data_IF_022006042380
#
_entry.id   IF_022006042380
#
_cell.length_a   1.000
_cell.length_b   1.000
_cell.length_c   1.000
_cell.angle_alpha   90.00
_cell.angle_beta   90.00
_cell.angle_gamma   90.00
#
_symmetry.space_group_name_H-M   'P 1'
#
loop_
_entity.id
_entity.type
_entity.pdbx_description
1 polymer ?
#
# COMPACT_ATOMS: atom_id res chain seq x y z
N UNK A 1 3.48 8.90 19.45
CA UNK A 1 2.52 9.34 18.84
C UNK A 1 1.56 8.40 17.49
N UNK A 2 1.86 7.40 17.20
CA UNK A 2 1.54 6.73 16.57
C UNK A 2 0.45 5.93 16.60
N UNK A 3 0.07 5.49 17.94
CA UNK A 3 -1.03 4.81 17.81
C UNK A 3 -2.42 6.34 18.37
N UNK A 4 -2.12 6.92 17.54
CA UNK A 4 -3.09 8.08 17.77
C UNK A 4 -4.27 7.77 16.57
N UNK A 5 -3.30 7.73 15.68
CA UNK A 5 -3.75 8.25 14.22
C UNK A 5 -4.87 6.82 13.96
N UNK A 6 -4.61 5.60 14.38
CA UNK A 6 -5.22 4.07 14.33
C UNK A 6 -6.30 4.92 15.12
N UNK A 7 -6.54 5.17 17.06
CA UNK A 7 -7.49 5.23 17.34
C UNK A 7 -8.29 6.04 16.33
N UNK A 8 -8.07 7.25 15.98
CA UNK A 8 -9.07 8.58 14.76
C UNK A 8 -9.38 7.68 13.97
N UNK A 9 -8.54 6.63 12.96
CA UNK A 9 -9.32 5.85 12.46
C UNK A 9 -10.90 4.91 12.49
N UNK A 10 -10.54 3.94 13.65
CA UNK A 10 -11.40 3.36 14.11
C UNK A 10 -12.77 4.02 14.67
N UNK A 11 -12.25 4.94 15.87
CA UNK A 11 -13.22 6.03 16.22
C UNK A 11 -14.40 7.01 14.77
N UNK A 12 -13.76 7.35 13.48
CA UNK A 12 -15.05 7.54 12.57
C UNK A 12 -15.33 6.47 11.88
N UNK A 13 -14.91 5.45 11.94
CA UNK A 13 -15.25 4.66 10.94
C UNK A 13 -16.66 3.89 12.07
N UNK A 14 -16.67 3.98 13.39
CA UNK A 14 -17.32 3.40 14.20
C UNK A 14 -18.78 4.79 14.08
N UNK A 15 -18.62 6.19 14.78
CA UNK A 15 -19.36 7.07 13.76
C UNK A 15 -19.79 7.21 12.62
N UNK A 16 -19.77 6.66 11.67
CA UNK A 16 -20.05 6.61 10.50
C UNK A 16 -21.23 5.39 10.42
N UNK A 17 -20.91 4.14 11.08
CA UNK A 17 -21.67 3.03 11.30
C UNK A 17 -23.15 3.41 12.20
N UNK A 18 -22.55 4.44 12.49
CA UNK A 18 -24.04 5.04 13.60
C UNK A 18 -24.63 5.56 12.84
N UNK A 19 -24.25 6.97 11.97
CA UNK A 19 -25.05 7.50 11.23
C UNK A 19 -25.77 6.85 10.37
N UNK A 20 -25.33 5.93 9.46
CA UNK A 20 -26.17 4.84 8.84
C UNK A 20 -27.14 4.08 9.57
N UNK A 21 -26.66 3.32 10.60
CA UNK A 21 -27.57 2.82 11.41
C UNK A 21 -28.91 3.95 12.17
N UNK A 22 -29.33 5.06 12.34
CA UNK A 22 -30.24 5.85 12.56
C UNK A 22 -30.82 5.90 11.28
N UNK A 23 -30.41 6.09 10.12
CA UNK A 23 -31.29 6.27 8.82
C UNK A 23 -31.99 5.58 8.09
N UNK A 24 -33.05 6.23 8.28
CA UNK A 24 -34.62 4.99 7.82
C UNK A 24 -34.31 4.72 6.55
N UNK A 25 -34.86 3.79 5.25
CA UNK A 25 -35.31 3.70 4.39
C UNK A 25 -34.07 2.82 3.30
N UNK A 26 -32.93 3.08 4.50
CA UNK A 26 -32.22 2.12 3.73
C UNK A 26 -32.30 0.67 3.15
N UNK A 27 -32.37 0.03 1.99
CA UNK A 27 -32.43 -1.49 1.34
C UNK A 27 -31.42 -2.55 2.18
N UNK A 28 -32.07 -3.14 1.88
CA UNK A 28 -30.37 -4.27 2.39
C UNK A 28 -29.81 -4.56 1.84
N UNK A 29 -29.53 -4.46 0.30
CA UNK A 29 -28.94 -4.36 -0.72
C UNK A 29 -27.51 -3.33 -0.29
N UNK A 30 -27.68 -2.35 0.41
CA UNK A 30 -27.27 -0.64 0.46
C UNK A 30 -26.14 -1.33 1.79
N UNK A 31 -26.77 -2.30 2.78
CA UNK A 31 -26.37 -2.50 3.92
C UNK A 31 -24.57 -3.76 3.70
N UNK A 32 -25.71 -4.54 2.49
CA UNK A 32 -24.59 -5.72 2.51
C UNK A 32 -23.58 -5.29 1.18
N UNK A 33 -23.95 -3.97 0.45
CA UNK A 33 -22.71 -3.48 -0.35
C UNK A 33 -21.30 -2.48 0.65
N UNK A 34 -21.67 -1.74 1.72
CA UNK A 34 -21.37 -1.11 2.46
C UNK A 34 -20.99 -2.14 3.62
N UNK A 35 -21.48 -2.78 4.24
CA UNK A 35 -20.90 -4.62 4.71
C UNK A 35 -19.53 -5.06 4.28
N UNK A 36 -19.52 -4.68 2.85
CA UNK A 36 -18.76 -5.82 2.18
C UNK A 36 -17.40 -4.73 2.08
N UNK A 37 -17.56 -3.41 1.57
CA UNK A 37 -16.63 -2.13 1.41
C UNK A 37 -15.96 -1.82 2.92
N UNK A 38 -16.47 -1.98 4.17
CA UNK A 38 -15.79 -1.86 5.61
C UNK A 38 -14.84 -3.33 5.76
N UNK A 39 -15.12 -4.34 5.22
CA UNK A 39 -14.78 -5.74 5.44
C UNK A 39 -13.90 -5.43 4.43
N UNK A 40 -13.97 -5.21 3.35
CA UNK A 40 -12.63 -5.01 2.92
C UNK A 40 -11.30 -3.84 2.90
N UNK A 41 -11.59 -2.90 3.06
CA UNK A 41 -11.33 -1.76 3.72
C UNK A 41 -10.52 -2.30 5.09
N UNK A 42 -11.02 -2.99 6.13
CA UNK A 42 -10.04 -2.96 7.89
C UNK A 42 -9.32 -4.26 7.32
N UNK A 43 -9.37 -5.20 6.30
CA UNK A 43 -8.54 -6.09 5.86
C UNK A 43 -7.60 -5.41 5.26
N UNK A 44 -7.75 -4.39 4.27
CA UNK A 44 -6.44 -3.86 4.01
C UNK A 44 -5.84 -3.05 4.75
N UNK A 45 -6.37 -2.17 5.69
CA UNK A 45 -5.82 -1.43 7.05
C UNK A 45 -4.97 -2.27 7.75
N UNK A 46 -5.96 -3.50 8.17
CA UNK A 46 -4.82 -4.33 9.17
C UNK A 46 -3.91 -5.02 8.51
N UNK A 47 -3.75 -4.84 7.15
CA UNK A 47 -2.67 -5.92 6.12
C UNK A 47 -1.50 -4.39 6.13
N UNK A 48 -1.84 -3.30 5.74
CA UNK A 48 -1.16 -2.05 6.02
C UNK A 48 -0.39 -1.87 7.05
N UNK A 49 -1.36 -2.11 9.03
CA UNK A 49 0.00 -2.12 9.69
C UNK A 49 0.52 -3.05 10.04
N UNK A 50 0.02 -4.37 10.04
CA UNK A 50 0.46 -5.48 10.66
C UNK A 50 1.54 -6.45 9.44
N UNK A 51 1.57 -6.20 8.07
CA UNK A 51 2.77 -6.76 7.25
C UNK A 51 4.04 -6.00 7.38
N UNK A 52 4.72 -6.51 7.42
CA UNK A 52 6.11 -5.82 7.66
C UNK A 52 6.45 -5.72 6.23
N UNK A 53 7.05 -4.65 6.60
CA UNK A 53 7.42 -3.54 5.43
C UNK A 53 9.27 -4.03 4.77
N UNK A 54 9.54 -4.61 5.51
CA UNK A 54 11.04 -5.52 4.90
C UNK A 54 10.99 -6.38 4.36
N UNK A 55 11.83 -6.96 2.91
CA UNK A 55 12.48 -8.04 2.98
C UNK A 55 13.35 -8.18 3.29
N UNK A 56 13.84 -9.96 3.97
CA UNK A 56 14.76 -10.12 4.79
C UNK A 56 15.91 -9.61 4.15
N UNK A 57 16.53 -9.10 3.95
CA UNK A 57 17.67 -8.44 2.87
C UNK A 57 18.89 -9.93 3.49
N UNK A 58 18.82 -10.47 4.82
CA UNK A 58 19.20 -12.11 4.62
C UNK A 58 19.07 -13.24 3.77
N UNK A 59 17.92 -13.10 3.37
CA UNK A 59 17.42 -13.78 2.41
C UNK A 59 17.69 -13.07 0.72
N UNK A 60 18.71 -12.10 0.75
CA UNK A 60 18.98 -11.44 -0.14
C UNK A 60 20.46 -11.10 -0.30
N UNK A 61 21.35 -11.48 0.94
CA UNK A 61 22.45 -11.24 0.68
C UNK A 61 23.26 -12.67 1.25
N UNK A 62 23.16 -13.73 0.27
CA UNK A 62 24.18 -15.11 0.71
C UNK A 62 25.53 -14.25 0.63
N UNK A 63 26.86 -14.61 1.61
CA UNK A 63 27.54 -13.62 2.05
C UNK A 63 28.63 -13.81 0.79
N UNK A 64 28.50 -14.91 -0.46
CA UNK A 64 29.43 -14.80 -1.51
C UNK A 64 29.43 -14.31 -2.60
N UNK A 65 28.67 -13.19 -2.86
CA UNK A 65 28.53 -12.55 -3.90
C UNK A 65 28.72 -11.49 -3.72
N UNK A 66 29.85 -11.13 -3.90
CA UNK A 66 30.91 -9.97 -4.20
C UNK A 66 31.56 -9.81 -5.44
N UNK A 67 30.50 -9.47 -6.43
CA UNK A 67 30.92 -8.64 -7.62
C UNK A 67 30.47 -6.70 -7.90
N UNK A 68 31.40 -6.50 -8.38
CA UNK A 68 31.54 -4.84 -8.07
C UNK A 68 31.13 -4.53 -9.50
N UNK A 69 29.66 -4.16 -9.65
CA UNK A 69 29.21 -3.02 -10.47
C UNK A 69 27.98 -2.53 -10.03
N UNK A 70 27.78 -2.98 -8.83
CA UNK A 70 26.68 -1.60 -8.21
C UNK A 70 27.15 -0.91 -7.21
N UNK A 71 26.60 0.46 -6.91
CA UNK A 71 26.87 1.40 -5.97
C UNK A 71 25.91 1.15 -4.64
N UNK A 72 26.44 0.07 -4.00
CA UNK A 72 25.52 -1.06 -3.36
C UNK A 72 26.37 -0.46 -1.62
N UNK A 73 25.11 0.41 -1.03
CA UNK A 73 25.32 1.57 -0.25
C UNK A 73 25.54 0.67 0.62
N UNK A 74 26.57 0.90 1.95
CA UNK A 74 26.08 0.23 3.58
C UNK A 74 25.15 1.10 3.93
N UNK A 75 24.42 0.53 5.22
CA UNK A 75 23.55 0.59 5.86
C UNK A 75 24.48 0.52 7.25
N UNK A 76 25.01 1.79 7.79
CA UNK A 76 25.60 1.78 8.84
C UNK A 76 24.52 1.42 10.64
N UNK A 77 23.40 1.88 10.32
CA UNK A 77 22.43 1.82 11.80
C UNK A 77 21.54 0.20 11.21
N UNK A 78 21.50 -0.56 10.44
CA UNK A 78 21.28 -1.83 10.08
C UNK A 78 22.22 -2.76 10.09
N UNK A 79 23.41 -2.10 9.77
CA UNK A 79 24.49 -3.17 9.84
C UNK A 79 24.42 -3.95 8.24
N UNK A 80 24.76 -3.85 7.21
CA UNK A 80 24.28 -4.41 6.09
C UNK A 80 24.27 -3.72 5.18
N UNK A 81 24.49 -4.33 3.97
CA UNK A 81 24.53 -3.91 2.49
C UNK A 81 23.33 -3.39 1.93
N UNK A 82 22.98 -2.52 1.41
CA UNK A 82 21.99 -1.98 1.00
C UNK A 82 21.60 -1.94 -0.35
N UNK A 83 21.20 -3.01 -1.32
CA UNK A 83 20.70 -2.98 -2.32
C UNK A 83 20.11 -1.22 -3.18
N UNK A 84 20.62 -1.46 -4.48
CA UNK A 84 20.07 -0.12 -4.81
C UNK A 84 18.45 -0.28 -4.75
N UNK A 85 17.64 1.16 -4.51
CA UNK A 85 16.11 1.33 -4.48
C UNK A 85 15.95 0.59 -2.58
N UNK A 86 16.71 0.61 -2.10
CA UNK A 86 16.00 0.65 -0.40
C UNK A 86 16.62 1.94 0.08
N UNK A 87 15.78 1.94 0.99
CA UNK A 87 16.03 3.12 2.35
C UNK A 87 15.99 2.82 3.30
N UNK A 88 16.72 3.33 4.29
CA UNK A 88 16.52 3.20 5.69
C UNK A 88 15.61 3.86 6.31
N UNK A 89 14.46 3.68 6.45
CA UNK A 89 13.56 4.17 7.79
C UNK A 89 13.62 4.46 9.14
N UNK A 90 14.12 5.40 9.44
CA UNK A 90 14.07 6.12 10.75
C UNK A 90 13.77 5.66 11.97
N UNK A 91 12.31 5.63 11.74
CA UNK A 91 11.10 5.20 12.35
C UNK A 91 10.79 3.49 12.54
N UNK A 92 10.74 3.00 11.38
CA UNK A 92 11.18 1.38 11.33
C UNK A 92 12.15 1.04 12.00
N UNK A 93 13.67 1.81 11.83
CA UNK A 93 14.45 1.23 12.16
C UNK A 93 14.93 -0.10 11.62
N UNK A 94 14.54 0.02 10.08
CA UNK A 94 15.13 -1.04 8.89
C UNK A 94 14.79 -0.43 7.77
N UNK A 95 15.74 -1.29 6.59
CA UNK A 95 15.99 -0.94 5.09
C UNK A 95 14.61 -1.51 4.58
N UNK A 96 14.40 -0.75 3.98
CA UNK A 96 12.38 -0.88 3.15
C UNK A 96 12.81 -1.01 1.50
N UNK A 97 12.61 -1.99 1.04
CA UNK A 97 12.66 -1.99 -0.22
C UNK A 97 11.60 -1.38 -1.18
N UNK A 98 12.20 -0.68 -2.19
CA UNK A 98 11.74 0.53 -2.92
C UNK A 98 10.59 1.61 -1.76
N UNK A 99 11.35 1.64 -1.04
CA UNK A 99 10.90 2.96 -0.07
C UNK A 99 10.11 3.96 -0.33
N UNK A 100 8.72 3.63 -0.45
CA UNK A 100 8.02 5.33 -1.07
C UNK A 100 7.74 5.93 0.23
N UNK A 101 7.03 6.05 1.42
CA UNK A 101 7.07 6.66 2.60
C UNK A 101 6.80 5.90 3.90
N UNK A 102 7.09 6.68 5.02
CA UNK A 102 6.55 6.06 6.86
C UNK A 102 5.13 6.68 6.73
N UNK A 103 4.28 6.00 7.31
CA UNK A 103 2.83 6.51 7.08
C UNK A 103 2.48 6.60 8.58
N UNK A 104 2.05 7.52 8.86
CA UNK A 104 1.95 7.88 10.30
C UNK A 104 0.45 7.32 10.48
N UNK A 105 -0.52 7.06 9.83
CA UNK A 105 -1.74 6.87 9.77
C UNK A 105 -2.19 5.02 9.65
N UNK A 106 -0.92 4.19 9.07
CA UNK A 106 -1.04 2.56 9.53
C UNK A 106 0.60 2.56 10.48
N UNK A 107 1.19 3.86 11.07
CA UNK A 107 2.35 3.24 11.60
C UNK A 107 3.06 2.27 11.42
N UNK A 108 2.98 2.22 10.04
CA UNK A 108 4.41 1.53 8.99
C UNK A 108 5.05 2.35 7.94
N UNK A 109 5.55 1.53 7.38
CA UNK A 109 6.20 1.75 5.88
C UNK A 109 5.53 1.17 4.90
N UNK A 110 5.14 2.35 3.72
CA UNK A 110 4.77 1.99 2.33
C UNK A 110 6.07 1.34 1.36
N UNK A 111 6.26 0.09 1.03
CA UNK A 111 7.36 -0.22 0.26
C UNK A 111 6.70 -0.87 -0.38
N UNK A 112 7.97 -1.79 -1.23
CA UNK A 112 7.88 -2.51 -2.33
C UNK A 112 6.22 -3.76 -2.19
N UNK A 113 6.32 -4.76 -0.75
CA UNK A 113 5.88 -6.03 -0.44
C UNK A 113 4.16 -5.22 0.13
N UNK A 114 4.68 -3.82 0.47
CA UNK A 114 3.12 -3.16 1.41
C UNK A 114 2.67 -2.21 0.26
N UNK A 115 3.05 -1.74 -1.00
CA UNK A 115 2.58 -0.92 -1.97
C UNK A 115 0.89 -1.43 -2.28
N UNK A 116 1.11 -2.81 -2.67
CA UNK A 116 -0.58 -2.88 -3.21
C UNK A 116 -1.65 -3.21 -2.32
N UNK A 117 -1.15 -3.16 -0.80
CA UNK A 117 -2.17 -3.26 0.63
C UNK A 117 -2.46 -2.00 0.40
N UNK A 118 -1.44 -0.84 0.99
CA UNK A 118 -2.33 0.38 1.24
C UNK A 118 -3.00 0.97 -0.08
N UNK A 119 -2.60 0.50 -1.47
CA UNK A 119 -3.36 1.08 -2.36
C UNK A 119 -4.74 0.88 -2.30
N UNK A 120 -5.03 -0.73 -2.02
CA UNK A 120 -6.29 -0.79 -1.43
C UNK A 120 -6.81 -0.68 -0.62
N UNK A 121 -5.97 -0.28 0.32
CA UNK A 121 -6.50 0.30 1.65
C UNK A 121 -7.72 1.51 1.06
N UNK A 122 -6.32 2.84 0.67
CA UNK A 122 -7.02 4.01 0.17
C UNK A 122 -7.95 4.14 -0.66
N UNK A 123 -8.35 3.06 -1.74
CA UNK A 123 -9.42 2.86 -2.68
C UNK A 123 -10.22 2.21 -1.79
N UNK A 124 -10.87 1.27 -0.83
CA UNK A 124 -11.50 0.87 -0.01
C UNK A 124 -12.26 1.86 1.00
N UNK A 125 -11.18 2.48 1.93
CA UNK A 125 -11.53 3.50 2.03
C UNK A 125 -12.16 4.79 1.52
N UNK A 126 -12.02 5.26 0.34
CA UNK A 126 -12.41 6.33 -0.61
C UNK A 126 -13.86 5.74 -0.97
N UNK A 127 -13.67 4.60 -1.57
CA UNK A 127 -15.16 4.00 -1.95
C UNK A 127 -16.22 3.89 -0.99
N UNK A 128 -16.05 3.16 0.34
CA UNK A 128 -16.94 3.00 1.46
C UNK A 128 -17.11 4.17 2.12
N UNK A 129 -16.64 5.67 2.10
CA UNK A 129 -16.99 6.62 2.30
C UNK A 129 -17.68 7.35 1.21
N UNK A 130 -17.55 7.12 -0.15
CA UNK A 130 -18.69 7.81 -1.15
C UNK A 130 -19.72 7.14 -1.01
N UNK A 131 -20.14 5.87 -1.08
CA UNK A 131 -20.63 5.11 -0.96
C UNK A 131 -21.82 5.55 0.43
N UNK A 132 -21.59 5.44 1.41
CA UNK A 132 -21.96 5.81 2.58
C UNK A 132 -22.33 7.68 2.57
N UNK A 133 -21.41 8.57 2.29
CA UNK A 133 -21.95 9.61 1.67
C UNK A 133 -22.99 10.16 0.26
N UNK A 134 -23.12 9.00 -0.65
CA UNK A 134 -24.37 9.15 -1.43
C UNK A 134 -25.75 8.72 -1.10
N UNK A 135 -25.60 7.34 0.04
CA UNK A 135 -26.81 6.68 0.84
C UNK A 135 -27.45 7.70 1.90
N UNK A 136 -26.58 8.35 2.71
CA UNK A 136 -27.08 9.38 3.86
C UNK A 136 -27.65 10.69 2.89
N UNK A 137 -27.24 11.23 1.82
CA UNK A 137 -27.48 12.38 0.70
C UNK A 137 -28.91 11.57 0.28
N UNK A 138 -29.00 10.88 -0.10
CA UNK A 138 -30.11 9.96 -0.32
C UNK A 138 -31.80 9.55 0.27
N UNK A 139 -31.25 9.33 1.74
CA UNK A 139 -32.16 8.88 2.76
C UNK A 139 -33.48 10.16 2.70
N UNK A 140 -34.46 9.58 3.03
CA UNK A 140 -35.76 10.36 2.95
C UNK A 140 -36.19 10.43 4.76
N UNK A 141 -36.19 11.71 4.90
CA UNK A 141 -36.80 11.82 6.25
C UNK A 141 -35.53 13.32 6.82
N UNK A 142 -36.21 13.50 8.17
CA UNK A 142 -35.62 14.93 9.10
C UNK A 142 -33.93 14.47 9.14
N UNK A 143 -33.38 15.36 8.72
CA UNK A 143 -31.66 14.71 8.87
C UNK A 143 -30.84 15.91 10.20
N UNK A 144 -30.75 14.96 11.09
CA UNK A 144 -30.11 15.50 12.22
C UNK A 144 -28.58 16.45 12.16
N UNK A 145 -27.95 17.14 12.55
CA UNK A 145 -26.78 17.56 12.72
C UNK A 145 -26.08 16.82 12.28
N UNK A 146 -26.05 15.52 13.37
CA UNK A 146 -25.05 14.24 13.63
C UNK A 146 -24.66 13.90 12.00
N UNK A 147 -26.07 13.24 11.38
CA UNK A 147 -25.51 12.56 9.82
C UNK A 147 -25.37 13.47 9.16
N UNK A 148 -25.74 15.13 8.72
CA UNK A 148 -25.30 16.04 7.99
C UNK A 148 -24.13 16.21 8.57
N UNK A 149 -23.05 16.25 9.33
CA UNK A 149 -21.57 16.40 9.31
C UNK A 149 -21.31 15.29 9.26
N UNK A 150 -21.51 13.80 9.31
CA UNK A 150 -21.16 12.36 8.96
C UNK A 150 -20.56 12.61 7.22
N UNK A 151 -22.03 12.88 6.55
CA UNK A 151 -22.05 12.78 5.40
C UNK A 151 -21.01 13.54 4.94
N UNK A 152 -20.69 15.19 5.16
CA UNK A 152 -19.98 16.16 4.71
C UNK A 152 -18.19 15.80 5.03
N UNK A 153 -18.26 14.87 6.07
CA UNK A 153 -16.89 14.07 6.66
C UNK A 153 -16.80 13.34 5.71
N UNK A 154 -17.35 12.28 5.41
CA UNK A 154 -17.77 11.15 4.48
C UNK A 154 -16.80 11.60 3.08
N UNK A 155 -17.96 12.25 2.75
CA UNK A 155 -17.61 12.78 1.29
C UNK A 155 -16.21 13.37 0.82
N UNK A 156 -15.92 14.64 2.06
CA UNK A 156 -14.48 14.97 2.29
C UNK A 156 -13.41 14.07 1.85
N UNK A 157 -13.31 13.18 2.97
CA UNK A 157 -12.19 11.93 3.69
C UNK A 157 -12.15 10.71 1.91
N UNK A 158 -13.91 10.89 1.57
CA UNK A 158 -13.90 9.77 0.22
C UNK A 158 -12.61 10.63 -0.90
N UNK A 159 -13.17 11.77 -1.50
CA UNK A 159 -12.44 12.75 -2.51
C UNK A 159 -11.34 13.20 -1.92
N UNK A 160 -10.72 12.95 -0.44
CA UNK A 160 -9.22 13.74 -0.44
C UNK A 160 -8.92 11.84 -0.94
N UNK A 161 -9.01 11.02 -0.15
CA UNK A 161 -8.24 9.46 -0.03
C UNK A 161 -8.74 9.26 -1.75
N UNK A 162 -9.65 9.31 -2.26
CA UNK A 162 -9.26 8.56 -3.65
C UNK A 162 -8.83 9.60 -4.72
N UNK A 163 -8.41 11.13 -4.10
CA UNK A 163 -7.28 11.57 -5.01
C UNK A 163 -5.98 11.02 -4.84
N UNK A 164 -5.55 10.80 -3.42
CA UNK A 164 -4.20 10.48 -3.01
C UNK A 164 -4.05 8.84 -3.27
N UNK A 165 -5.45 7.96 -3.68
CA UNK A 165 -5.24 6.54 -4.43
C UNK A 165 -4.39 7.17 -6.11
N UNK A 166 -5.48 7.80 -6.74
CA UNK A 166 -5.41 8.58 -8.22
C UNK A 166 -3.55 9.33 -8.04
N UNK A 167 -3.16 9.40 -7.03
CA UNK A 167 -1.74 9.67 -7.21
C UNK A 167 -1.12 8.74 -7.39
N UNK A 168 -1.04 7.51 -6.41
CA UNK A 168 -0.18 6.62 -6.35
C UNK A 168 -0.18 5.37 -7.43
N UNK A 169 -1.03 5.98 -8.28
CA UNK A 169 -1.60 4.91 -9.32
C UNK A 169 -0.86 5.61 -10.30
N UNK A 170 -1.03 6.81 -10.60
CA UNK A 170 -0.05 8.38 -11.37
C UNK A 170 0.97 7.72 -11.06
N UNK A 171 1.53 7.33 -10.05
CA UNK A 171 3.64 7.22 -9.48
C UNK A 171 3.82 5.90 -10.01
N UNK A 172 2.57 4.99 -10.15
CA UNK A 172 2.95 3.60 -10.22
C UNK A 172 3.12 3.58 -11.99
N UNK A 173 1.67 4.48 -12.53
CA UNK A 173 2.06 4.29 -13.84
C UNK A 173 3.65 5.01 -14.75
N UNK A 174 4.20 5.46 -14.01
CA UNK A 174 5.80 6.24 -14.14
C UNK A 174 6.91 5.53 -13.99
N UNK A 175 6.57 4.06 -13.20
CA UNK A 175 7.41 3.23 -12.45
C UNK A 175 8.17 4.24 -10.82
N UNK A 176 7.57 5.06 -10.89
CA UNK A 176 8.35 5.90 -9.51
C UNK A 176 7.77 5.41 -8.42
N UNK A 177 8.13 5.59 -7.23
CA UNK A 177 8.27 5.99 -5.26
C UNK A 177 7.72 7.28 -5.03
N UNK A 178 7.31 7.88 -4.55
CA UNK A 178 7.18 8.90 -3.81
C UNK A 178 8.22 9.81 -3.31
N UNK A 179 9.50 8.87 -2.88
CA UNK A 179 11.12 9.66 -2.81
C UNK A 179 11.46 9.77 -4.61
N UNK A 180 11.31 9.50 -5.32
CA UNK A 180 11.99 9.10 -6.96
C UNK A 180 11.20 11.01 -7.26
N UNK A 181 9.56 10.95 -6.70
CA UNK A 181 8.86 11.76 -7.22
C UNK A 181 9.62 13.11 -6.52
N UNK A 182 9.41 13.17 -4.94
CA UNK A 182 10.00 14.55 -4.76
C UNK A 182 11.44 14.31 -4.57
N UNK A 183 12.41 13.85 -4.91
CA UNK A 183 13.70 13.97 -5.36
C UNK A 183 13.98 14.75 -6.88
N UNK A 184 12.74 14.65 -7.53
CA UNK A 184 13.01 14.65 -9.15
C UNK A 184 13.38 13.80 -9.96
N UNK A 185 13.40 12.19 -9.48
CA UNK A 185 14.01 11.60 -10.49
C UNK A 185 13.22 10.64 -11.52
N UNK A 186 13.69 10.38 -12.51
CA UNK A 186 13.40 9.65 -13.90
C UNK A 186 12.59 8.79 -13.09
N UNK A 187 11.75 8.31 -13.48
CA UNK A 187 11.06 7.06 -13.63
C UNK A 187 11.33 5.58 -14.46
N UNK A 188 11.25 4.62 -14.06
CA UNK A 188 11.65 3.71 -14.72
C UNK A 188 10.58 3.11 -15.22
N UNK A 189 9.85 3.26 -16.37
CA UNK A 189 9.06 3.13 -17.08
C UNK A 189 8.44 1.58 -18.14
N UNK A 190 8.74 0.65 -17.49
CA UNK A 190 8.36 -0.59 -18.15
C UNK A 190 7.19 -0.94 -19.15
N UNK A 191 6.22 0.61 -19.04
CA UNK A 191 5.16 0.32 -19.57
C UNK A 191 4.07 0.09 -18.23
N UNK A 192 2.48 0.88 -18.54
CA UNK A 192 1.94 0.36 -17.32
C UNK A 192 1.06 -0.99 -16.69
N UNK A 193 1.12 -1.43 -17.47
CA UNK A 193 0.97 -3.22 -17.11
C UNK A 193 2.13 -3.56 -16.37
N UNK A 194 3.36 -3.23 -16.60
CA UNK A 194 4.53 -4.29 -16.44
C UNK A 194 4.57 -3.41 -15.01
N UNK A 195 5.07 -1.73 -14.81
CA UNK A 195 4.95 -1.42 -13.34
C UNK A 195 4.05 -1.89 -12.33
N UNK A 196 2.95 -1.65 -12.85
CA UNK A 196 1.72 -2.74 -12.64
C UNK A 196 1.73 -3.60 -11.32
N UNK A 197 2.34 -4.41 -12.91
CA UNK A 197 3.16 -6.27 -12.38
C UNK A 197 3.86 -6.25 -11.29
N UNK A 198 4.66 -5.59 -11.25
CA UNK A 198 6.03 -5.25 -9.85
C UNK A 198 4.98 -5.29 -8.47
N UNK A 199 3.83 -5.11 -8.28
CA UNK A 199 3.25 -4.60 -7.11
C UNK A 199 2.34 -5.36 -6.98
N UNK A 200 0.82 -5.47 -8.16
CA UNK A 200 -0.05 -6.10 -8.10
C UNK A 200 0.28 -8.19 -8.13
N UNK A 201 1.54 -8.83 -8.64
CA UNK A 201 1.55 -9.55 -9.30
C UNK A 201 0.89 -9.89 -10.61
N UNK A 202 1.16 -11.32 -11.36
CA UNK A 202 0.69 -11.26 -12.59
C UNK A 202 -0.87 -11.82 -12.69
N UNK A 203 -1.22 -12.36 -11.68
CA UNK A 203 -2.56 -12.72 -11.48
C UNK A 203 -3.63 -11.46 -11.24
N UNK A 204 -4.32 -11.20 -12.52
CA UNK A 204 -5.03 -10.14 -12.41
C UNK A 204 -6.41 -10.36 -11.45
N UNK A 205 -7.07 -11.35 -11.75
CA UNK A 205 -8.10 -11.85 -10.65
C UNK A 205 -7.74 -11.05 -9.12
N UNK A 206 -6.94 -11.63 -8.52
CA UNK A 206 -6.02 -10.88 -7.45
C UNK A 206 -5.72 -9.41 -7.27
N UNK A 207 -6.23 -8.60 -7.99
CA UNK A 207 -5.91 -7.31 -7.72
C UNK A 207 -6.68 -6.59 -7.02
N UNK A 208 -7.61 -6.91 -6.65
CA UNK A 208 -8.46 -6.28 -5.73
C UNK A 208 -8.78 -6.88 -4.82
N UNK A 209 -7.98 -7.96 -4.49
CA UNK A 209 -7.62 -8.99 -3.31
C UNK A 209 -6.81 -8.33 -2.13
N UNK A 210 -6.76 -7.99 -1.19
CA UNK A 210 -6.02 -7.82 0.13
C UNK A 210 -4.84 -8.21 0.50
N UNK A 211 -4.47 -9.11 -0.50
CA UNK A 211 -3.09 -10.15 0.07
C UNK A 211 -2.01 -9.82 -0.72
N UNK A 212 -1.01 -10.03 -0.24
CA UNK A 212 0.78 -9.89 -0.83
C UNK A 212 0.49 -10.92 -1.63
N UNK A 213 0.83 -10.20 -3.26
CA UNK A 213 0.97 -11.07 -4.17
C UNK A 213 1.94 -12.64 -4.08
N UNK A 214 1.87 -13.93 -4.47
CA UNK A 214 2.78 -14.78 -4.48
C UNK A 214 4.05 -14.56 -5.31
N UNK A 215 3.59 -13.72 -6.27
CA UNK A 215 4.84 -13.39 -7.51
C UNK A 215 6.00 -12.68 -6.39
N UNK A 216 5.71 -11.60 -5.68
CA UNK A 216 7.00 -10.65 -5.06
C UNK A 216 7.66 -11.89 -4.07
N UNK A 217 7.18 -12.79 -3.60
CA UNK A 217 7.77 -13.63 -2.82
C UNK A 217 9.30 -14.51 -4.03
N UNK A 218 8.58 -14.70 -5.15
CA UNK A 218 9.19 -16.09 -5.81
C UNK A 218 10.46 -15.38 -6.80
N UNK A 219 9.87 -13.89 -7.34
CA UNK A 219 10.23 -12.97 -8.67
C UNK A 219 11.62 -13.06 -8.31
N UNK A 220 11.79 -11.74 -6.82
CA UNK A 220 13.53 -11.81 -6.47
C UNK A 220 14.11 -13.37 -6.77
N UNK A 221 13.24 -14.68 -5.73
CA UNK A 221 14.04 -15.72 -5.63
C UNK A 221 14.68 -15.99 -6.82
N UNK A 222 13.57 -15.81 -8.09
CA UNK A 222 14.37 -16.24 -9.17
C UNK A 222 15.27 -15.83 -10.12
N UNK A 223 15.58 -14.17 -9.73
CA UNK A 223 16.16 -12.99 -10.30
C UNK A 223 17.64 -13.41 -9.82
N UNK A 224 17.58 -13.77 -8.51
CA UNK A 224 18.84 -14.06 -7.85
C UNK A 224 19.25 -15.77 -8.01
N UNK A 225 18.63 -16.76 -8.55
CA UNK A 225 18.82 -17.58 -9.01
C UNK A 225 19.11 -17.70 -10.45
N UNK A 226 18.53 -16.44 -11.38
CA UNK A 226 18.73 -16.36 -12.83
C UNK A 226 20.71 -15.78 -12.80
N UNK A 227 20.91 -15.15 -11.53
CA UNK A 227 21.92 -14.18 -11.75
C UNK A 227 23.30 -15.45 -11.66
N UNK A 228 22.49 -16.25 -10.15
CA UNK A 228 23.86 -16.93 -10.00
C UNK A 228 23.68 -18.54 -10.99
N UNK A 229 23.28 -18.37 -11.97
CA UNK A 229 23.05 -19.59 -12.66
C UNK A 229 24.25 -18.89 -13.87
N UNK A 230 24.07 -17.43 -14.26
CA UNK A 230 24.65 -16.53 -15.38
C UNK A 230 25.93 -16.66 -14.78
N UNK A 231 26.32 -16.07 -13.79
CA UNK A 231 27.85 -16.10 -12.79
C UNK A 231 28.68 -17.63 -13.21
N UNK A 232 27.75 -18.66 -12.56
CA UNK A 232 28.51 -20.18 -12.80
C UNK A 232 28.77 -20.12 -14.60
N UNK A 233 27.91 -20.32 -15.20
CA UNK A 233 28.42 -20.13 -16.48
C UNK A 233 29.73 -19.24 -17.10
N UNK A 234 29.82 -18.36 -16.18
CA UNK A 234 30.96 -17.66 -16.75
C UNK A 234 32.56 -18.00 -15.78
N UNK A 235 32.04 -18.71 -14.63
CA UNK A 235 33.37 -19.14 -14.15
C UNK A 235 33.59 -20.58 -14.57
N UNK A 236 33.46 -21.27 -15.65
CA UNK A 236 33.66 -22.69 -16.08
C UNK A 236 34.04 -22.18 -17.99
N UNK A 237 33.93 -21.32 -18.29
CA UNK A 237 34.81 -20.49 -19.32
C UNK A 237 36.14 -20.25 -18.85
N UNK A 238 36.95 -20.85 -18.42
CA UNK A 238 38.38 -19.80 -17.85
C UNK A 238 39.79 -21.55 -18.12
#
# INVERSE_FOLDING_TARGET
>A
MTKVFVGIAVGLMALKALAIATTHGLDAGDVVVEGLLVFLMVVSYAGAIFISPSLSVAALLSPEDGDADTEARYCEKCDCVKPESFHHCSVCMRCISHMDHHCPWTSNCVGERTKKIFILFLFYTSLSCLWSASLLVGSTGHRSLFVSFITVLSFGVGFLLGGYCLFHLYLLSQGKTTLDFMAGRSGNTLGFAANLRVYFGHEWWLYLVPIVPPSIRLGRLHALRSDDERAGLRGDAI
#
